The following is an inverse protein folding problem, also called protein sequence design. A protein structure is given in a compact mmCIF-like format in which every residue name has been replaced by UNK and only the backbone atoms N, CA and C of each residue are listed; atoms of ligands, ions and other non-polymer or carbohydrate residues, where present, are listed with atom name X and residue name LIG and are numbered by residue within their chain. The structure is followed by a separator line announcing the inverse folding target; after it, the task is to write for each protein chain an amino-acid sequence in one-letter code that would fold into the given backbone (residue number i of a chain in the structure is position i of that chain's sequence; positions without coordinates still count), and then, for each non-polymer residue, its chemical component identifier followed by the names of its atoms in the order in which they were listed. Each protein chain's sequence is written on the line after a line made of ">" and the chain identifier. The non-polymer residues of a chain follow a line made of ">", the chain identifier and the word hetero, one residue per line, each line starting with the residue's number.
data_IF_663205060035
#
_entry.id   IF_663205060035
#
_cell.length_a   1.000
_cell.length_b   1.000
_cell.length_c   1.000
_cell.angle_alpha   90.00
_cell.angle_beta   90.00
_cell.angle_gamma   90.00
#
_symmetry.space_group_name_H-M   'P 1'
#
loop_
_entity.id
_entity.type
_entity.pdbx_description
1 polymer ?
#
# COMPACT_ATOMS: atom_id res chain seq x y z
N UNK A 1 -2.66 -9.13 -5.94
CA UNK A 1 -2.30 -8.68 -4.53
C UNK A 1 -3.54 -9.26 -3.89
N UNK A 2 -3.31 -10.33 -3.17
CA UNK A 2 -4.15 -10.67 -2.17
C UNK A 2 -4.29 -9.53 -1.22
N UNK A 3 -5.25 -9.03 -0.16
CA UNK A 3 -5.71 -8.26 0.56
C UNK A 3 -6.47 -9.21 1.66
N UNK A 4 -5.65 -9.48 2.61
CA UNK A 4 -6.37 -10.21 3.61
C UNK A 4 -6.73 -8.67 5.01
N UNK A 5 -8.30 -9.05 4.77
CA UNK A 5 -8.96 -7.99 6.04
C UNK A 5 -8.70 -8.47 7.40
N UNK A 6 -8.80 -9.86 7.67
CA UNK A 6 -9.34 -10.05 9.01
C UNK A 6 -8.49 -10.54 9.65
N UNK A 7 -7.08 -10.80 8.71
CA UNK A 7 -5.66 -10.63 9.44
C UNK A 7 -4.95 -9.78 8.68
N UNK A 8 -4.88 -8.35 9.13
CA UNK A 8 -4.29 -7.16 7.96
C UNK A 8 -2.95 -7.39 7.34
N UNK A 9 -2.76 -8.41 6.32
CA UNK A 9 -1.44 -8.36 5.54
C UNK A 9 -2.07 -8.42 3.92
N UNK A 10 -0.97 -7.47 3.24
CA UNK A 10 -1.26 -7.63 1.91
C UNK A 10 0.15 -8.90 1.32
N UNK A 11 -0.37 -9.38 0.28
CA UNK A 11 0.35 -10.50 0.19
C UNK A 11 0.88 -10.17 -1.65
N UNK A 12 1.90 -10.28 -2.00
CA UNK A 12 2.20 -9.57 -3.64
C UNK A 12 2.63 -11.22 -4.02
N UNK A 13 2.42 -11.61 -5.04
CA UNK A 13 2.89 -12.89 -5.68
C UNK A 13 3.64 -12.51 -7.60
N UNK A 14 4.66 -12.89 -6.96
CA UNK A 14 5.05 -13.14 -8.02
C UNK A 14 4.88 -14.29 -9.41
N UNK A 15 5.77 -14.50 -10.48
CA UNK A 15 5.26 -15.36 -11.48
C UNK A 15 5.89 -16.61 -11.42
N UNK A 16 5.06 -18.01 -11.70
CA UNK A 16 5.81 -18.98 -11.76
C UNK A 16 6.61 -19.23 -13.41
N UNK A 17 7.33 -20.21 -13.84
CA UNK A 17 7.62 -20.61 -15.11
C UNK A 17 6.37 -20.85 -16.18
N UNK A 18 5.45 -20.95 -15.29
CA UNK A 18 4.61 -20.58 -16.64
C UNK A 18 3.80 -19.68 -16.85
N UNK A 19 4.51 -18.34 -16.21
CA UNK A 19 3.91 -17.06 -16.30
C UNK A 19 2.37 -16.57 -15.36
N UNK A 20 2.29 -17.87 -14.41
CA UNK A 20 1.25 -17.23 -13.19
C UNK A 20 1.78 -16.48 -11.84
N UNK A 21 0.95 -15.81 -11.56
CA UNK A 21 1.30 -15.42 -10.06
C UNK A 21 1.06 -16.28 -8.73
N UNK A 22 1.85 -17.10 -8.40
CA UNK A 22 1.55 -18.18 -7.86
C UNK A 22 2.76 -18.12 -6.66
N UNK A 23 4.04 -17.65 -6.99
CA UNK A 23 5.27 -17.66 -5.92
C UNK A 23 4.77 -16.33 -4.91
N UNK A 24 4.61 -16.97 -3.82
CA UNK A 24 5.13 -15.38 -2.64
C UNK A 24 6.07 -15.23 -2.66
N UNK A 25 5.86 -13.53 -2.63
CA UNK A 25 7.39 -12.98 -3.04
C UNK A 25 7.30 -11.56 -1.94
N UNK A 26 6.01 -11.39 -1.46
CA UNK A 26 6.25 -10.45 -0.21
C UNK A 26 5.29 -10.66 0.65
N UNK A 27 5.09 -10.13 1.98
CA UNK A 27 3.89 -9.74 2.72
C UNK A 27 4.44 -8.65 3.10
N UNK A 28 3.61 -7.84 3.71
CA UNK A 28 3.29 -6.20 4.34
C UNK A 28 1.99 -6.27 5.04
N UNK A 29 2.57 -5.54 6.09
CA UNK A 29 1.33 -5.33 7.36
C UNK A 29 0.66 -4.06 6.71
N UNK A 30 -0.60 -4.49 6.99
CA UNK A 30 -2.03 -3.12 6.07
C UNK A 30 -2.70 -3.12 7.73
N UNK A 31 -3.56 -2.20 7.33
CA UNK A 31 -5.22 -1.74 8.06
C UNK A 31 -5.79 -1.48 6.99
N UNK A 32 -6.89 -2.13 7.04
CA UNK A 32 -8.24 -2.15 6.50
C UNK A 32 -9.32 -1.65 7.74
N UNK A 33 -10.65 -1.78 7.36
CA UNK A 33 -11.72 -1.76 7.67
C UNK A 33 -13.03 -2.43 7.76
N UNK A 34 -14.06 -2.01 8.16
CA UNK A 34 -15.15 -2.49 7.61
C UNK A 34 -15.87 -2.36 6.51
N UNK A 35 -15.79 -1.39 6.36
CA UNK A 35 -16.13 -0.80 4.85
C UNK A 35 -15.50 -0.91 3.75
N UNK A 36 -14.02 -1.88 3.96
CA UNK A 36 -13.52 -2.17 2.84
C UNK A 36 -14.30 -3.72 2.45
N UNK A 37 -14.06 -3.16 0.83
CA UNK A 37 -15.30 -3.77 -0.11
C UNK A 37 -14.36 -5.73 -0.37
N UNK A 38 -15.23 -6.61 -0.12
CA UNK A 38 -14.33 -7.35 -0.48
C UNK A 38 -14.96 -8.34 -1.75
N UNK A 39 -13.94 -9.05 -2.56
CA UNK A 39 -14.20 -8.87 -3.82
C UNK A 39 -12.54 -9.26 -4.80
N UNK A 40 -12.76 -8.98 -5.90
CA UNK A 40 -12.10 -8.83 -7.07
C UNK A 40 -12.46 -7.31 -7.73
N UNK A 41 -10.81 -6.91 -7.88
CA UNK A 41 -10.49 -5.43 -8.23
C UNK A 41 -9.55 -5.26 -9.49
N UNK A 42 -9.37 -4.16 -10.08
CA UNK A 42 -7.92 -4.53 -11.00
C UNK A 42 -7.87 -2.56 -10.46
N UNK A 43 -6.11 -2.19 -10.57
CA UNK A 43 -5.94 -0.96 -10.40
C UNK A 43 -6.22 0.28 -11.35
N UNK A 44 -7.27 1.32 -11.18
CA UNK A 44 -7.45 2.45 -12.56
C UNK A 44 -6.36 2.87 -12.17
N UNK A 45 -5.95 3.74 -11.47
CA UNK A 45 -5.24 4.78 -11.13
C UNK A 45 -4.44 5.06 -9.89
N UNK A 46 -3.21 5.80 -10.31
CA UNK A 46 -2.40 6.19 -9.62
C UNK A 46 -2.07 7.56 -8.68
N UNK A 47 -1.49 8.05 -7.75
CA UNK A 47 -1.58 9.56 -7.24
C UNK A 47 -0.54 9.36 -6.41
N UNK A 48 -0.03 10.22 -6.33
CA UNK A 48 1.59 10.80 -5.76
C UNK A 48 1.09 11.45 -4.17
N UNK A 49 0.08 12.19 -3.93
CA UNK A 49 -0.41 12.44 -2.97
C UNK A 49 -1.97 12.54 -3.04
N UNK A 50 -2.74 11.73 -2.22
CA UNK A 50 -4.26 12.12 -2.70
C UNK A 50 -4.98 12.09 -1.64
N UNK A 51 -5.49 13.36 -1.56
CA UNK A 51 -6.55 14.16 -0.52
C UNK A 51 -7.92 12.48 -0.20
N UNK A 52 -7.78 12.47 1.27
CA UNK A 52 -8.37 11.84 1.36
C UNK A 52 -9.89 11.65 2.46
N UNK A 53 -11.15 11.01 2.39
CA UNK A 53 -12.09 10.99 3.80
C UNK A 53 -11.56 12.11 5.06
N UNK A 54 -12.33 12.80 5.34
CA UNK A 54 -11.79 13.09 6.94
C UNK A 54 -10.08 13.91 6.66
N UNK A 55 -10.51 15.04 6.07
CA UNK A 55 -9.48 16.07 5.69
C UNK A 55 -7.73 15.66 5.87
N UNK A 56 -7.54 14.46 4.93
CA UNK A 56 -6.06 14.02 5.30
C UNK A 56 -5.61 14.09 4.09
N UNK A 57 -3.98 13.75 4.26
CA UNK A 57 -3.30 13.39 2.63
C UNK A 57 -2.55 12.07 2.58
N UNK A 58 -2.85 11.23 1.97
CA UNK A 58 -1.96 9.78 1.46
C UNK A 58 -1.54 10.13 0.81
N UNK A 59 -0.10 9.50 0.78
CA UNK A 59 0.94 9.65 -0.20
C UNK A 59 1.55 8.05 -0.62
N UNK A 60 1.35 7.97 -1.94
CA UNK A 60 1.58 6.93 -2.94
C UNK A 60 0.57 6.14 -3.08
N UNK A 61 -0.91 6.84 -3.37
CA UNK A 61 -2.07 6.08 -3.28
C UNK A 61 -2.61 5.61 -4.98
N UNK A 62 -2.46 4.10 -4.44
CA UNK A 62 -3.35 3.37 -5.91
C UNK A 62 -4.70 3.06 -5.43
N UNK A 63 -5.18 3.38 -6.34
CA UNK A 63 -6.71 3.68 -6.43
C UNK A 63 -7.16 1.21 -6.67
N UNK A 64 -7.75 1.11 -5.71
CA UNK A 64 -8.15 -0.10 -5.80
C UNK A 64 -9.71 -0.34 -6.74
N UNK A 65 -10.97 0.45 -6.32
CA UNK A 65 -11.91 0.59 -6.78
C UNK A 65 -12.79 1.91 -6.21
N UNK A 66 -13.72 2.26 -7.47
CA UNK A 66 -14.49 3.75 -6.23
C UNK A 66 -13.66 4.53 -5.76
N UNK A 67 -13.55 5.35 -4.16
CA UNK A 67 -13.26 5.77 -3.13
C UNK A 67 -12.06 5.02 -2.30
N UNK A 68 -11.79 3.58 -2.25
CA UNK A 68 -11.18 2.34 -1.72
C UNK A 68 -9.80 2.51 -2.34
N UNK A 69 -8.51 2.83 -1.24
CA UNK A 69 -6.93 3.33 -1.50
C UNK A 69 -6.38 2.13 -1.38
N UNK A 70 -4.71 1.85 -1.44
CA UNK A 70 -3.81 1.73 -1.12
C UNK A 70 -2.93 2.85 -0.97
N UNK A 71 -2.58 3.29 0.33
CA UNK A 71 -2.37 4.57 0.82
C UNK A 71 -1.05 4.65 2.02
N UNK A 72 -0.60 5.32 2.42
CA UNK A 72 0.12 5.19 3.64
C UNK A 72 -0.37 5.32 4.43
N UNK A 73 -0.30 5.56 5.97
CA UNK A 73 -0.80 5.69 6.77
C UNK A 73 -1.37 7.62 6.65
N UNK A 74 -2.44 7.81 7.19
CA UNK A 74 -2.96 9.80 6.52
C UNK A 74 -1.64 10.27 7.46
N UNK A 75 -1.57 11.41 6.52
CA UNK A 75 -0.57 12.72 7.51
C UNK A 75 -2.22 14.09 7.33
N UNK A 76 -1.96 14.58 8.39
CA UNK A 76 -2.95 15.83 8.47
C UNK A 76 -2.92 16.52 7.44
N UNK A 77 -4.08 17.39 7.12
CA UNK A 77 -4.33 18.37 6.36
C UNK A 77 -4.45 19.88 7.09
N UNK A 78 -3.83 20.40 6.53
CA UNK A 78 -3.28 22.12 7.19
C UNK A 78 -4.29 22.77 5.54
N UNK A 79 -5.53 23.15 5.82
CA UNK A 79 -5.88 24.18 5.19
C UNK A 79 -5.18 25.80 4.59
N UNK A 80 -4.73 26.05 3.53
CA UNK A 80 -4.22 26.81 3.23
C UNK A 80 -4.79 28.24 3.71
N UNK A 81 -3.81 28.72 5.08
CA UNK A 81 -3.87 29.99 5.65
C UNK A 81 -2.80 30.99 5.85
N UNK A 82 -2.65 31.70 5.02
CA UNK A 82 -1.87 32.82 5.43
C UNK A 82 -1.26 33.25 6.73
N UNK A 83 -2.58 33.86 7.20
CA UNK A 83 -2.00 34.45 8.32
C UNK A 83 -1.59 33.39 9.34
N UNK A 84 -1.85 31.89 9.17
CA UNK A 84 -1.68 30.64 9.96
C UNK A 84 0.15 30.37 9.77
N UNK A 85 -0.01 30.90 8.66
CA UNK A 85 1.90 30.63 7.72
C UNK A 85 1.47 29.06 7.16
N UNK A 86 0.10 28.39 7.01
CA UNK A 86 -0.08 26.83 6.33
C UNK A 86 -0.76 27.09 4.65
N UNK A 87 0.24 25.92 3.69
CA UNK A 87 -0.33 26.38 2.45
C UNK A 87 -1.16 25.14 2.02
N UNK A 88 -1.99 24.49 2.91
CA UNK A 88 -2.70 23.41 2.13
C UNK A 88 -1.90 22.51 1.62
N UNK A 89 -0.64 22.07 1.47
CA UNK A 89 0.39 20.90 0.67
C UNK A 89 0.47 19.96 1.91
N UNK A 90 0.16 18.56 1.94
CA UNK A 90 0.66 17.87 2.57
C UNK A 90 2.37 17.85 3.44
N UNK A 91 2.25 17.89 4.58
CA UNK A 91 3.77 17.70 4.42
C UNK A 91 4.27 16.19 5.18
N UNK A 92 5.84 15.39 5.41
CA UNK A 92 5.76 14.40 5.44
C UNK A 92 6.32 13.95 6.76
N UNK A 93 6.62 15.36 7.54
CA UNK A 93 7.09 15.30 9.02
C UNK A 93 5.86 15.39 9.89
N UNK A 94 4.65 14.99 9.52
CA UNK A 94 3.41 15.51 9.90
C UNK A 94 2.12 14.40 9.64
N UNK A 95 2.74 13.04 9.75
CA UNK A 95 1.85 11.46 9.78
C UNK A 95 0.88 11.94 11.06
N UNK A 96 0.00 11.08 10.75
CA UNK A 96 -0.96 10.96 11.92
C UNK A 96 -0.46 9.60 12.73
N UNK A 97 0.62 9.97 14.11
CA UNK A 97 1.33 8.88 14.67
C UNK A 97 0.50 7.68 15.58
N UNK A 98 -0.82 8.68 16.06
CA UNK A 98 -1.64 7.40 16.44
C UNK A 98 -2.61 6.54 15.37
N UNK A 99 -2.56 6.89 14.52
CA UNK A 99 -3.37 6.25 13.15
C UNK A 99 -1.97 4.98 12.38
N UNK A 100 -0.55 5.88 12.82
CA UNK A 100 0.40 5.10 12.57
C UNK A 100 0.58 3.43 13.22
N UNK A 101 0.22 3.85 14.73
CA UNK A 101 0.68 2.75 15.65
C UNK A 101 -0.17 2.23 15.36
N UNK A 102 -1.47 2.60 14.77
CA UNK A 102 -3.10 1.00 14.29
C UNK A 102 -2.44 -0.21 13.81
N UNK A 103 -1.57 0.29 11.92
CA UNK A 103 -0.94 -0.56 11.69
C UNK A 103 -1.22 -1.93 12.34
N UNK A 104 -1.76 -2.92 11.22
CA UNK A 104 -2.17 -4.46 11.61
C UNK A 104 -2.86 -4.70 12.28
N UNK A 105 -4.21 -3.93 12.94
CA UNK A 105 -5.23 -3.62 12.86
C UNK A 105 -6.46 -2.86 12.29
N UNK A 106 -7.82 -3.50 12.00
CA UNK A 106 -8.68 -2.66 11.74
C UNK A 106 -9.16 -1.26 12.21
N UNK A 107 -8.51 -0.42 11.36
CA UNK A 107 -8.05 0.96 12.06
C UNK A 107 -8.51 1.82 10.76
N UNK A 108 -9.62 1.86 9.44
CA UNK A 108 -9.47 2.76 8.58
C UNK A 108 -10.70 2.88 8.38
N UNK A 109 -11.35 3.60 7.64
CA UNK A 109 -12.70 3.61 7.29
C UNK A 109 -12.84 3.06 5.65
N UNK A 110 -11.92 2.11 5.02
CA UNK A 110 -12.39 1.41 4.26
C UNK A 110 -10.93 1.17 3.09
N UNK A 111 -10.14 2.06 3.44
CA UNK A 111 -8.62 2.24 2.48
C UNK A 111 -7.95 0.91 2.90
N UNK A 112 -7.07 0.93 2.34
CA UNK A 112 -5.86 -0.32 2.62
C UNK A 112 -4.44 0.93 2.57
N UNK A 113 -3.98 0.87 4.16
CA UNK A 113 -3.01 1.52 5.19
C UNK A 113 -1.91 1.04 4.99
N UNK A 114 -0.65 1.11 4.47
CA UNK A 114 0.52 0.60 4.60
C UNK A 114 1.51 1.57 5.27
N UNK A 115 2.66 0.89 5.61
CA UNK A 115 3.89 2.20 5.91
C UNK A 115 4.40 2.49 4.31
N UNK A 116 5.24 3.67 4.30
CA UNK A 116 5.33 4.18 3.03
C UNK A 116 6.40 3.38 2.24
N UNK A 117 7.51 2.67 2.51
CA UNK A 117 8.31 1.39 2.24
C UNK A 117 7.26 0.33 1.18
N UNK A 118 6.08 0.37 1.43
CA UNK A 118 5.14 -0.89 1.31
C UNK A 118 4.49 -0.24 0.28
N UNK A 119 4.06 0.61 0.73
CA UNK A 119 2.56 1.37 -0.37
C UNK A 119 3.75 2.29 -1.41
N UNK A 120 4.97 2.69 -1.40
CA UNK A 120 6.04 3.03 -2.62
C UNK A 120 6.07 2.07 -3.48
N UNK A 121 6.27 0.66 -3.10
CA UNK A 121 6.74 -0.37 -3.58
C UNK A 121 5.70 -0.55 -4.43
N UNK A 122 4.40 -1.02 -4.03
CA UNK A 122 3.13 -0.69 -5.04
C UNK A 122 3.25 0.00 -5.86
N UNK A 123 3.35 1.34 -5.54
CA UNK A 123 3.11 2.45 -6.40
C UNK A 123 3.89 1.95 -7.51
N UNK A 124 5.39 2.23 -7.47
CA UNK A 124 6.23 2.10 -8.45
C UNK A 124 6.59 0.70 -9.13
N UNK A 125 5.59 -0.79 -8.34
CA UNK A 125 6.46 -1.62 -9.35
C UNK A 125 4.78 -2.25 -9.72
N UNK A 126 3.55 -1.92 -9.51
CA UNK A 126 2.46 -2.41 -9.66
C UNK A 126 2.01 -1.46 -10.60
N UNK A 127 1.73 -1.81 -12.02
CA UNK A 127 1.00 -1.86 -12.98
C UNK A 127 -0.37 -1.26 -13.10
N UNK A 128 -1.11 -0.17 -13.44
CA UNK A 128 -2.68 -0.04 -13.61
C UNK A 128 -3.07 -1.28 -14.44
N UNK A 129 -4.01 -1.59 -13.84
CA UNK A 129 -5.12 -3.17 -14.30
C UNK A 129 -4.18 -4.51 -13.17
N UNK A 130 -2.87 -4.05 -11.94
CA UNK A 130 -3.04 -4.72 -11.37
C UNK A 130 -4.25 -5.43 -10.71
N UNK A 131 -3.99 -6.33 -10.61
CA UNK A 131 -5.11 -7.36 -9.87
C UNK A 131 -5.24 -7.31 -8.43
N UNK A 132 -6.38 -7.28 -7.92
CA UNK A 132 -6.48 -7.14 -6.45
C UNK A 132 -7.34 -7.97 -5.65
N UNK A 133 -7.06 -8.55 -4.99
CA UNK A 133 -8.78 -9.63 -3.97
C UNK A 133 -8.33 -9.11 -2.74
N UNK A 134 -9.69 -9.06 -2.12
CA UNK A 134 -9.94 -8.29 -0.65
C UNK A 134 -10.95 -9.79 -0.20
N UNK A 135 -10.42 -9.77 0.98
CA UNK A 135 -11.23 -11.41 1.65
C UNK A 135 -10.71 -10.87 2.92
N UNK A 136 -11.48 -12.34 3.35
CA UNK A 136 -11.41 -12.50 5.13
C UNK A 136 -10.88 -13.62 5.15
N UNK A 137 -9.45 -13.78 5.86
CA UNK A 137 -9.67 -15.03 6.89
C UNK A 137 -8.91 -14.84 8.01
N UNK A 138 -9.13 -14.61 9.60
CA UNK A 138 -8.75 -14.56 10.69
C UNK A 138 -7.69 -15.58 11.12
N UNK A 139 -7.81 -16.67 10.64
CA UNK A 139 -6.53 -17.78 10.93
C UNK A 139 -5.45 -18.08 10.11
N UNK A 140 -5.60 -17.74 8.95
CA UNK A 140 -4.48 -17.70 8.13
C UNK A 140 -3.92 -16.36 7.52
N UNK A 141 -3.11 -15.46 7.73
CA UNK A 141 -2.25 -14.64 7.18
C UNK A 141 -2.05 -14.17 5.86
N UNK A 142 -1.70 -15.59 5.25
CA UNK A 142 -1.26 -16.21 3.91
C UNK A 142 -0.03 -16.56 3.85
N UNK A 143 0.65 -17.35 3.21
CA UNK A 143 1.88 -17.88 2.92
C UNK A 143 3.26 -17.88 3.17
N UNK A 144 3.28 -16.13 3.60
CA UNK A 144 4.25 -15.47 4.60
C UNK A 144 4.31 -15.29 5.76
N UNK A 145 3.02 -15.26 6.13
CA UNK A 145 2.48 -14.89 7.66
C UNK A 145 2.50 -13.14 7.48
N UNK A 146 2.06 -13.14 8.58
CA UNK A 146 1.81 -11.32 9.08
C UNK A 146 3.16 -10.56 9.57
N UNK A 147 3.86 -9.76 8.68
CA UNK A 147 4.91 -8.94 9.36
C UNK A 147 4.73 -8.49 10.92
N UNK A 148 5.39 -8.35 11.33
CA UNK A 148 5.16 -7.15 12.57
C UNK A 148 4.82 -5.27 12.03
N UNK A 149 4.79 -4.72 12.87
CA UNK A 149 4.70 -3.67 13.02
C UNK A 149 5.80 -2.47 13.69
N UNK A 150 6.58 -1.59 13.03
CA UNK A 150 7.01 -0.63 13.94
C UNK A 150 6.53 0.65 15.32
N UNK A 151 6.88 0.56 15.91
CA UNK A 151 5.84 1.44 16.92
C UNK A 151 6.45 2.84 17.34
N UNK A 152 5.92 3.79 16.56
CA UNK A 152 6.11 5.35 17.08
C UNK A 152 5.99 5.83 18.64
N UNK A 153 6.95 6.24 19.17
CA UNK A 153 7.24 6.78 20.57
C UNK A 153 6.09 8.40 20.77
N UNK A 154 4.81 8.78 21.18
CA UNK A 154 4.25 9.89 20.98
C UNK A 154 5.12 10.92 21.72
N UNK A 155 6.17 10.24 22.89
CA UNK A 155 6.89 11.49 23.23
C UNK A 155 7.92 12.04 22.99
N UNK A 156 8.23 11.17 21.76
CA UNK A 156 9.35 11.79 20.55
C UNK A 156 9.04 12.79 19.56
N UNK A 157 9.10 13.98 19.88
CA UNK A 157 8.74 14.77 19.44
C UNK A 157 9.28 15.30 17.71
N UNK A 158 10.68 14.39 17.59
CA UNK A 158 11.50 14.21 16.62
C UNK A 158 10.63 13.18 15.66
N UNK A 159 11.11 12.06 16.35
CA UNK A 159 10.43 10.77 15.09
C UNK A 159 8.90 10.87 15.03
N UNK A 160 7.92 11.27 16.01
CA UNK A 160 6.71 11.20 15.74
C UNK A 160 5.83 11.80 14.57
N UNK A 161 6.08 12.56 14.29
CA UNK A 161 6.00 13.13 12.98
C UNK A 161 6.47 12.17 11.53
N UNK A 162 7.03 11.43 11.23
CA UNK A 162 7.24 10.98 10.30
C UNK A 162 7.34 9.56 10.14
N UNK A 163 6.75 8.91 8.90
CA UNK A 163 6.83 7.31 8.84
C UNK A 163 8.19 7.11 8.78
N UNK A 164 8.98 5.83 9.65
CA UNK A 164 9.84 5.27 9.87
C UNK A 164 10.78 4.85 8.52
N UNK A 165 9.38 4.36 7.59
CA UNK A 165 10.21 4.37 6.36
C UNK A 165 10.16 5.02 5.02
N UNK A 166 9.78 6.21 5.60
CA UNK A 166 10.09 7.33 4.36
C UNK A 166 11.59 7.56 3.87
N UNK A 167 11.80 7.30 2.68
CA UNK A 167 13.22 7.71 2.48
C UNK A 167 13.98 9.19 2.11
N UNK A 168 13.11 10.00 2.33
CA UNK A 168 13.18 11.27 2.23
C UNK A 168 14.40 11.42 3.18
N UNK A 169 15.64 11.89 2.74
CA UNK A 169 16.96 12.70 3.27
C UNK A 169 16.53 12.86 4.28
N UNK A 170 15.93 13.94 4.92
CA UNK A 170 15.34 14.54 5.72
C UNK A 170 14.59 13.96 7.09
N UNK A 171 14.02 12.65 6.78
CA UNK A 171 13.61 11.92 7.93
C UNK A 171 14.51 11.51 9.00
N UNK A 172 14.48 11.65 10.14
CA UNK A 172 15.23 11.64 11.16
C UNK A 172 15.48 9.98 11.89
N UNK A 173 14.51 8.94 11.19
CA UNK A 173 14.57 8.13 11.35
C UNK A 173 15.80 7.23 10.96
N UNK A 174 16.25 5.93 11.63
CA UNK A 174 17.64 5.68 11.30
C UNK A 174 16.95 4.63 9.75
N UNK A 175 18.13 4.87 9.24
CA UNK A 175 17.93 3.60 7.76
C UNK A 175 17.66 2.52 8.05
N UNK A 176 18.18 1.71 8.76
CA UNK A 176 17.66 0.44 9.14
C UNK A 176 15.88 0.43 9.34
N UNK A 177 15.38 1.17 9.49
CA UNK A 177 13.66 0.97 9.67
C UNK A 177 13.22 0.75 7.72
N UNK A 178 14.24 1.83 6.64
CA UNK A 178 13.52 2.07 5.55
C UNK A 178 13.07 0.93 4.99
N UNK A 179 13.35 -0.58 5.19
CA UNK A 179 12.43 -1.49 4.69
C UNK A 179 11.56 -1.59 5.49
N UNK A 180 11.22 -1.24 6.66
CA UNK A 180 10.22 -1.74 7.00
C UNK A 180 9.87 -3.13 8.08
N UNK A 181 9.18 -3.50 7.97
CA UNK A 181 8.95 -5.32 8.36
C UNK A 181 8.64 -5.95 7.41
N UNK A 182 8.48 -5.81 6.15
CA UNK A 182 8.01 -6.29 5.02
C UNK A 182 8.67 -7.61 4.85
N UNK A 183 8.33 -8.96 5.07
CA UNK A 183 9.04 -10.39 5.11
C UNK A 183 8.95 -10.30 3.10
N UNK A 184 10.06 -10.57 3.05
CA UNK A 184 10.72 -11.02 1.54
C UNK A 184 11.30 -12.15 1.24
N UNK A 185 10.73 -12.76 0.25
CA UNK A 185 11.25 -14.35 -0.10
C UNK A 185 12.68 -14.24 -0.74
N UNK A 186 13.50 -14.65 -0.58
CA UNK A 186 15.30 -14.41 -1.56
C UNK A 186 14.76 -15.03 -3.10
N UNK A 187 14.34 -16.51 -2.89
CA UNK A 187 13.99 -17.38 -4.04
C UNK A 187 12.48 -17.30 -4.80
N UNK A 188 12.07 -16.31 -4.45
CA UNK A 188 11.23 -15.35 -5.16
C UNK A 188 11.44 -13.99 -5.91
N UNK A 189 12.44 -13.61 -4.93
CA UNK A 189 12.48 -12.00 -5.58
C UNK A 189 13.62 -12.67 -6.92
N UNK A 190 14.86 -13.78 -7.08
CA UNK A 190 15.88 -14.52 -7.96
C UNK A 190 14.87 -14.83 -8.59
N UNK A 191 13.49 -15.71 -8.91
CA UNK A 191 12.80 -15.95 -9.96
C UNK A 191 12.17 -14.97 -11.09
N UNK A 192 11.76 -13.76 -9.82
CA UNK A 192 11.34 -12.52 -10.80
C UNK A 192 12.55 -11.99 -12.05
N UNK A 193 13.47 -12.14 -10.84
CA UNK A 193 14.87 -11.01 -11.63
C UNK A 193 15.16 -11.92 -13.13
N UNK A 194 15.29 -13.48 -12.76
CA UNK A 194 15.27 -14.61 -13.84
C UNK A 194 14.08 -14.35 -14.80
N UNK A 195 12.70 -14.01 -14.29
CA UNK A 195 11.34 -14.22 -15.66
C UNK A 195 11.66 -12.73 -16.29
N UNK A 196 11.97 -11.54 -15.37
CA UNK A 196 12.47 -10.15 -15.99
C UNK A 196 13.45 -10.59 -17.12
N UNK A 197 14.66 -10.93 -16.97
CA UNK A 197 15.39 -10.82 -18.10
C UNK A 197 14.88 -11.73 -19.25
N UNK A 198 14.50 -13.11 -18.76
CA UNK A 198 13.81 -13.99 -19.64
C UNK A 198 12.78 -13.34 -20.97
N UNK A 199 12.28 -11.92 -20.43
CA UNK A 199 11.09 -11.19 -21.33
C UNK A 199 9.93 -12.08 -21.03
N UNK A 200 9.78 -12.71 -19.96
CA UNK A 200 8.36 -13.63 -19.42
C UNK A 200 7.24 -12.50 -19.02
N UNK A 201 7.72 -11.47 -18.48
CA UNK A 201 6.74 -10.68 -17.63
C UNK A 201 6.02 -9.57 -18.86
N UNK A 202 5.49 -10.11 -20.25
CA UNK A 202 5.03 -9.60 -21.18
C UNK A 202 3.67 -10.33 -21.01
N UNK A 203 3.15 -10.69 -19.92
CA UNK A 203 1.86 -11.20 -19.71
C UNK A 203 0.75 -10.29 -20.00
N UNK A 204 0.04 -10.22 -21.36
CA UNK A 204 -0.95 -9.43 -21.85
C UNK A 204 -1.95 -9.92 -21.41
N UNK A 205 -3.12 -9.57 -20.31
CA UNK A 205 -4.35 -9.90 -19.77
C UNK A 205 -5.50 -10.06 -21.17
N UNK A 206 -5.91 -11.29 -21.13
CA UNK A 206 -7.06 -11.64 -22.02
C UNK A 206 -8.09 -10.86 -21.37
N UNK A 207 -9.63 -10.99 -22.05
CA UNK A 207 -10.34 -10.25 -21.08
C UNK A 207 -10.96 -11.50 -20.75
N UNK A 208 -10.65 -12.63 -20.66
CA UNK A 208 -10.79 -13.96 -20.06
C UNK A 208 -10.50 -13.64 -18.71
N UNK A 209 -9.33 -13.56 -18.27
CA UNK A 209 -8.11 -13.04 -17.46
C UNK A 209 -8.90 -12.44 -16.22
N UNK A 210 -9.85 -11.41 -16.61
CA UNK A 210 -10.61 -10.33 -16.08
C UNK A 210 -11.72 -10.62 -15.90
N UNK A 211 -12.09 -12.14 -16.39
CA UNK A 211 -13.69 -12.19 -16.34
C UNK A 211 -14.24 -11.99 -14.53
N UNK A 212 -15.05 -11.36 -14.11
CA UNK A 212 -15.30 -11.11 -12.36
C UNK A 212 -14.55 -10.31 -12.19
N UNK A 213 -13.57 -9.45 -12.47
CA UNK A 213 -13.24 -8.45 -11.68
C UNK A 213 -13.32 -7.10 -12.42
N UNK A 214 -14.15 -6.37 -11.27
CA UNK A 214 -14.53 -5.24 -11.36
C UNK A 214 -13.63 -3.76 -12.28
N UNK A 215 -14.36 -3.96 -13.64
CA UNK A 215 -13.40 -2.84 -14.40
C UNK A 215 -14.26 -1.10 -14.41
N UNK A 216 -14.41 -0.86 -13.13
CA UNK A 216 -14.86 0.34 -13.22
C UNK A 216 -14.06 1.64 -14.19
N UNK A 217 -14.96 1.62 -15.82
CA UNK A 217 -14.16 2.54 -16.18
C UNK A 217 -14.50 4.03 -16.64
N UNK A 218 -15.12 4.22 -15.35
CA UNK A 218 -15.86 5.79 -15.05
C UNK A 218 -14.46 6.60 -14.19
N UNK A 219 -13.78 5.81 -13.86
CA UNK A 219 -12.70 6.54 -12.68
C UNK A 219 -11.51 6.57 -13.69
N UNK A 220 -11.53 7.90 -14.74
CA UNK A 220 -10.26 7.89 -15.25
C UNK A 220 -9.46 8.77 -14.51
N UNK A 221 -8.26 8.05 -14.11
CA UNK A 221 -7.21 8.04 -13.29
C UNK A 221 -5.81 8.21 -14.10
N UNK A 222 -5.66 9.62 -14.27
CA UNK A 222 -4.50 10.00 -14.98
C UNK A 222 -3.23 9.69 -13.90
N UNK A 223 -1.94 9.01 -13.82
CA UNK A 223 -0.77 9.34 -13.18
C UNK A 223 -0.70 10.87 -13.48
N UNK A 224 0.00 11.73 -11.64
CA UNK A 224 -0.17 12.89 -11.12
C UNK A 224 1.07 13.20 -11.52
#
# INVERSE_FOLDING_TARGET
>A
IPVNRAAPTVTVYSLDQEGRYTVPYMAMVCSGGEETPLGFFATPANYDWRQLAGPTWGQYATRIWDAYLFHSVPYYLYYADEAAGTDGDPHKDDIEYDEFNKLGTPASLGCIRLMVCDVKWIYDNCDIGTRVIIYDDAEDPGPMGKPGTIYTDPADETLRGWDPTDPDPANPWDDRYLSGTTIRSEAAWQEWNDAMADGRWNVTLTPTDLQGWSTDSSIEGTRG
#
